data_IF_279960480828
#
_entry.id   IF_279960480828
#
_cell.length_a   1.000
_cell.length_b   1.000
_cell.length_c   1.000
_cell.angle_alpha   90.00
_cell.angle_beta   90.00
_cell.angle_gamma   90.00
#
_symmetry.space_group_name_H-M   'P 1'
#
loop_
_entity.id
_entity.type
_entity.pdbx_description
1 polymer ?
#
# COMPACT_ATOMS: atom_id res chain seq x y z
N UNK A 1 13.61 6.23 2.77
CA UNK A 1 12.28 7.20 2.53
C UNK A 1 11.36 7.09 3.59
N UNK A 2 10.88 8.53 4.05
CA UNK A 2 10.16 8.53 4.79
C UNK A 2 8.44 7.73 4.66
N UNK A 3 7.97 7.70 5.34
CA UNK A 3 6.24 6.77 5.23
C UNK A 3 5.83 8.34 5.46
N UNK A 4 4.88 8.39 5.05
CA UNK A 4 3.68 9.56 5.64
C UNK A 4 2.40 9.03 6.25
N UNK A 5 1.88 8.65 7.18
CA UNK A 5 0.93 8.43 7.62
C UNK A 5 -0.45 9.00 7.85
N UNK A 6 -1.35 8.52 6.96
CA UNK A 6 -2.39 9.62 7.09
C UNK A 6 -3.55 9.22 8.31
N UNK A 7 -3.71 10.44 8.68
CA UNK A 7 -4.34 10.58 10.58
C UNK A 7 -5.32 12.12 10.11
N UNK A 8 -5.27 12.91 9.41
CA UNK A 8 -6.04 13.83 9.25
C UNK A 8 -6.85 14.40 8.22
N UNK A 9 -7.79 15.14 8.08
CA UNK A 9 -8.53 15.62 6.94
C UNK A 9 -7.64 16.24 6.05
N UNK A 10 -6.68 16.97 6.74
CA UNK A 10 -5.65 17.25 6.12
C UNK A 10 -4.72 16.37 5.57
N UNK A 11 -4.17 15.67 5.84
CA UNK A 11 -3.61 14.74 5.27
C UNK A 11 -4.21 13.76 4.11
N UNK A 12 -5.35 13.85 4.30
CA UNK A 12 -6.26 13.14 2.67
C UNK A 12 -6.66 14.35 1.78
N UNK A 13 -6.45 15.78 2.17
CA UNK A 13 -7.08 16.83 1.25
C UNK A 13 -5.05 16.84 0.35
N UNK A 14 -4.07 17.02 1.22
CA UNK A 14 -3.24 16.42 0.83
C UNK A 14 -2.46 15.47 0.02
N UNK A 15 -2.85 14.69 -0.19
CA UNK A 15 -2.92 13.02 -0.45
C UNK A 15 -3.89 13.24 -1.62
N UNK A 16 -5.14 13.59 -1.38
CA UNK A 16 -5.62 13.40 -3.33
C UNK A 16 -5.36 14.99 -3.92
N UNK A 17 -4.76 15.89 -3.56
CA UNK A 17 -4.22 16.96 -4.32
C UNK A 17 -2.69 16.45 -5.07
N UNK A 18 -2.05 15.62 -4.84
CA UNK A 18 -1.02 15.12 -5.41
C UNK A 18 -1.46 14.40 -6.02
N UNK A 19 -1.95 13.24 -5.58
CA UNK A 19 -2.54 12.41 -6.86
C UNK A 19 -3.67 12.88 -8.13
N UNK A 20 -4.24 14.42 -8.12
CA UNK A 20 -4.96 14.81 -8.52
C UNK A 20 -6.15 13.91 -8.69
N UNK A 21 -6.71 13.88 -6.85
CA UNK A 21 -8.23 13.24 -6.86
C UNK A 21 -8.14 11.82 -7.25
N UNK A 22 -7.16 10.76 -7.29
CA UNK A 22 -7.02 9.85 -8.22
C UNK A 22 -7.66 9.58 -9.65
N UNK A 23 -8.19 10.67 -9.38
CA UNK A 23 -9.17 10.25 -10.87
C UNK A 23 -8.40 10.65 -12.33
N UNK A 24 -7.36 11.56 -11.76
CA UNK A 24 -6.19 11.92 -12.69
C UNK A 24 -4.96 11.37 -12.85
N UNK A 25 -5.18 10.42 -12.28
CA UNK A 25 -4.08 9.23 -11.89
C UNK A 25 -4.17 8.03 -12.46
N UNK A 26 -3.29 7.43 -12.81
CA UNK A 26 -2.68 6.14 -12.88
C UNK A 26 -2.48 5.13 -11.71
N UNK A 27 -2.53 3.74 -12.26
CA UNK A 27 -1.97 2.60 -11.02
C UNK A 27 -1.07 2.27 -12.17
N UNK A 28 0.64 2.62 -11.70
CA UNK A 28 1.54 2.16 -12.67
C UNK A 28 1.76 0.86 -12.37
N UNK A 29 1.88 0.51 -10.37
CA UNK A 29 2.16 -1.06 -10.08
C UNK A 29 1.63 -1.06 -9.01
N UNK A 30 1.35 -2.13 -8.69
CA UNK A 30 1.21 -3.28 -7.47
C UNK A 30 1.58 -4.31 -6.77
N UNK A 31 2.39 -4.20 -5.81
CA UNK A 31 2.64 -5.17 -4.93
C UNK A 31 2.05 -5.62 -3.81
N UNK A 32 1.83 -6.66 -3.65
CA UNK A 32 0.90 -7.37 -2.49
C UNK A 32 1.29 -8.14 -1.67
N UNK A 33 1.46 -8.34 -0.52
CA UNK A 33 2.12 -9.59 0.45
C UNK A 33 1.14 -9.97 1.46
N UNK A 34 0.61 -11.32 1.25
CA UNK A 34 -0.07 -11.59 1.85
C UNK A 34 0.10 -12.37 3.35
N UNK A 35 1.34 -11.95 3.77
CA UNK A 35 2.06 -12.50 5.17
C UNK A 35 2.14 -14.14 4.88
N UNK A 36 1.95 -14.69 4.08
CA UNK A 36 2.24 -16.12 3.58
C UNK A 36 3.30 -16.53 3.37
N UNK A 37 4.27 -17.57 4.45
CA UNK A 37 5.65 -17.70 4.29
C UNK A 37 5.87 -19.39 4.03
N UNK A 38 6.62 -20.29 3.55
CA UNK A 38 7.05 -21.59 4.08
C UNK A 38 8.70 -21.18 5.25
N UNK A 39 8.11 -21.76 6.31
CA UNK A 39 9.48 -21.93 7.15
C UNK A 39 10.21 -22.72 6.94
N UNK A 40 10.94 -22.98 7.70
CA UNK A 40 12.41 -23.43 7.91
C UNK A 40 12.44 -24.97 8.30
N UNK A 41 11.18 -24.57 9.09
CA UNK A 41 11.43 -26.43 9.40
C UNK A 41 9.94 -27.26 8.34
N UNK A 42 9.85 -26.40 7.17
CA UNK A 42 8.86 -26.93 5.77
C UNK A 42 7.69 -26.65 6.39
N UNK A 43 7.10 -25.87 7.46
CA UNK A 43 5.32 -26.01 7.66
C UNK A 43 5.14 -24.88 7.00
N UNK A 44 3.69 -24.43 6.74
CA UNK A 44 3.06 -23.37 5.98
C UNK A 44 2.76 -22.55 6.99
N UNK A 45 2.72 -21.48 6.88
CA UNK A 45 2.60 -20.12 7.29
C UNK A 45 1.47 -19.55 6.41
N UNK A 46 0.08 -18.90 7.08
CA UNK A 46 -1.00 -18.31 6.24
C UNK A 46 -0.87 -16.81 6.26
N UNK A 47 -0.25 -15.95 7.31
CA UNK A 47 -0.19 -15.03 7.62
C UNK A 47 -1.48 -14.34 8.40
N UNK A 48 -1.54 -13.39 9.16
CA UNK A 48 -3.00 -13.07 10.08
C UNK A 48 -3.38 -11.72 8.94
N UNK A 49 -4.46 -11.14 9.09
CA UNK A 49 -4.73 -10.02 8.69
C UNK A 49 -4.11 -8.84 8.81
N UNK A 50 -3.25 -8.78 9.97
CA UNK A 50 -2.37 -7.40 9.93
C UNK A 50 -1.09 -7.58 9.18
N UNK A 51 -0.92 -8.83 8.68
CA UNK A 51 0.60 -9.02 7.67
C UNK A 51 -0.14 -9.01 6.58
N UNK A 52 -1.05 -8.39 6.29
CA UNK A 52 -1.75 -8.10 4.57
C UNK A 52 -0.74 -7.07 4.07
N UNK A 53 -0.09 -6.64 3.41
CA UNK A 53 0.28 -5.44 2.52
C UNK A 53 0.21 -5.27 1.15
N UNK A 54 -0.37 -3.88 0.27
CA UNK A 54 -0.36 -3.56 -0.20
C UNK A 54 0.50 -2.20 -0.61
N UNK A 55 0.93 -2.08 -1.24
CA UNK A 55 1.77 -1.18 -2.05
C UNK A 55 1.11 -0.95 -3.39
N UNK A 56 0.82 0.32 -3.68
CA UNK A 56 0.33 0.71 -4.80
C UNK A 56 1.12 2.29 -5.59
N UNK A 57 1.59 2.07 -6.80
CA UNK A 57 2.32 3.40 -7.32
C UNK A 57 1.07 3.90 -8.17
N UNK A 58 1.13 4.77 -8.27
CA UNK A 58 -0.04 5.99 -9.17
C UNK A 58 1.27 7.07 -9.47
N UNK A 59 0.80 7.49 -10.85
CA UNK A 59 1.49 8.19 -11.83
C UNK A 59 0.69 9.33 -11.99
N UNK A 60 0.57 10.64 -11.63
CA UNK A 60 -0.68 11.72 -12.16
C UNK A 60 0.41 12.91 -12.84
N UNK A 61 -0.08 12.71 -13.94
CA UNK A 61 0.85 14.14 -15.00
C UNK A 61 0.58 15.71 -14.61
#
# INVERSE_FOLDING_TARGET
MNWKEIKTQEDIDELLDVYGGFHDSCIVSLRYESGACVTADKAMHFGGASNRELYITFQCQ
#
